data_IF_582370209375
#
_entry.id   IF_582370209375
#
_cell.length_a   1.000
_cell.length_b   1.000
_cell.length_c   1.000
_cell.angle_alpha   90.00
_cell.angle_beta   90.00
_cell.angle_gamma   90.00
#
_symmetry.space_group_name_H-M   'P 1'
#
loop_
_entity.id
_entity.type
_entity.pdbx_description
1 polymer ?
#
# COMPACT_ATOMS: atom_id res chain seq x y z
N UNK A 1 14.29 1.28 6.86
CA UNK A 1 13.43 0.65 5.71
C UNK A 1 11.74 0.99 6.32
N UNK A 2 11.54 1.57 7.32
CA UNK A 2 10.03 1.69 7.78
C UNK A 2 9.83 3.43 7.27
N UNK A 3 10.02 4.47 7.64
CA UNK A 3 9.69 6.04 6.78
C UNK A 3 8.87 5.68 5.90
N UNK A 4 9.10 5.26 4.78
CA UNK A 4 8.13 5.18 3.84
C UNK A 4 7.01 4.45 3.65
N UNK A 5 6.93 3.07 4.34
CA UNK A 5 5.71 3.02 4.96
C UNK A 5 4.96 3.68 5.93
N UNK A 6 5.43 4.44 6.69
CA UNK A 6 4.57 5.31 7.31
C UNK A 6 4.12 6.24 6.63
N UNK A 7 4.77 7.05 5.79
CA UNK A 7 4.54 8.04 5.09
C UNK A 7 3.04 7.68 3.92
N UNK A 8 3.13 6.66 3.76
CA UNK A 8 2.29 5.78 2.77
C UNK A 8 0.98 5.70 3.72
N UNK A 9 0.45 5.08 4.53
CA UNK A 9 -0.01 5.22 5.68
C UNK A 9 -0.82 6.70 6.35
N UNK A 10 0.16 7.53 6.10
CA UNK A 10 -0.41 8.87 6.37
C UNK A 10 -0.90 9.89 5.22
N UNK A 11 -1.08 8.77 4.23
CA UNK A 11 -1.36 9.24 2.57
C UNK A 11 -0.48 10.39 2.20
N UNK A 12 0.69 10.60 2.62
CA UNK A 12 1.72 11.51 2.43
C UNK A 12 2.74 11.00 0.93
N UNK A 13 2.70 9.45 1.02
CA UNK A 13 3.57 9.16 -0.05
C UNK A 13 1.77 7.81 -0.77
N UNK A 14 2.02 7.78 -2.13
CA UNK A 14 1.00 7.37 -3.06
C UNK A 14 1.43 5.44 -2.76
N UNK A 15 0.97 5.03 -2.71
CA UNK A 15 1.32 3.47 -2.85
C UNK A 15 2.13 2.90 -4.00
N UNK A 16 1.61 3.40 -4.99
CA UNK A 16 1.66 3.01 -6.39
C UNK A 16 3.82 3.69 -6.77
N UNK A 17 3.96 4.86 -6.06
CA UNK A 17 5.27 5.22 -5.92
C UNK A 17 5.77 4.58 -5.12
N UNK A 18 5.41 4.30 -4.17
CA UNK A 18 6.13 3.44 -3.18
C UNK A 18 6.42 2.24 -3.80
N UNK A 19 5.86 1.43 -4.33
CA UNK A 19 6.25 0.04 -5.11
C UNK A 19 7.18 0.72 -6.38
N UNK A 20 7.44 1.59 -6.91
CA UNK A 20 7.66 1.46 -7.98
C UNK A 20 9.91 2.22 -7.53
N UNK A 21 9.71 3.07 -6.45
CA UNK A 21 10.76 3.35 -5.31
C UNK A 21 11.31 2.01 -4.99
N UNK A 22 10.56 1.09 -4.23
CA UNK A 22 11.16 -0.03 -3.87
C UNK A 22 11.50 -1.19 -4.62
N UNK A 23 10.95 -1.20 -5.54
CA UNK A 23 11.05 -2.12 -7.31
C UNK A 23 10.25 -3.22 -6.58
N UNK A 24 9.13 -2.93 -5.78
CA UNK A 24 8.30 -4.29 -5.13
C UNK A 24 6.95 -4.12 -6.02
N UNK A 25 6.09 -5.79 -5.48
CA UNK A 25 4.81 -5.95 -6.07
C UNK A 25 4.01 -4.71 -5.46
N UNK A 26 2.58 -4.60 -5.52
CA UNK A 26 1.76 -3.50 -4.94
C UNK A 26 1.11 -4.69 -4.11
N UNK A 27 1.14 -6.38 -3.97
CA UNK A 27 0.72 -7.53 -2.88
C UNK A 27 1.67 -7.63 -1.91
N UNK A 28 2.99 -7.23 -2.15
CA UNK A 28 4.26 -7.05 -1.23
C UNK A 28 4.10 -5.65 -0.15
N UNK A 29 4.00 -4.35 -1.22
CA UNK A 29 3.87 -3.17 -0.17
C UNK A 29 2.09 -3.17 0.19
N UNK A 30 1.38 -4.22 0.19
CA UNK A 30 0.03 -4.14 0.72
C UNK A 30 0.15 -4.77 2.21
N UNK A 31 1.00 -6.12 1.88
CA UNK A 31 1.63 -7.06 3.86
C UNK A 31 2.38 -5.86 4.57
N UNK A 32 2.98 -5.61 3.82
CA UNK A 32 4.58 -4.67 4.94
C UNK A 32 3.53 -3.13 4.70
N UNK A 33 2.30 -2.63 4.20
CA UNK A 33 1.56 -1.58 4.93
C UNK A 33 0.79 -2.46 6.27
N UNK A 34 0.13 -2.95 5.84
CA UNK A 34 -1.19 -3.87 7.26
C UNK A 34 -0.11 -4.15 7.68
N UNK A 35 1.01 -4.66 7.99
CA UNK A 35 1.72 -5.25 9.28
C UNK A 35 2.09 -4.09 10.03
N UNK A 36 2.48 -2.45 9.26
CA UNK A 36 2.71 -1.51 9.72
C UNK A 36 1.58 -0.85 10.33
N UNK A 37 0.17 -1.15 9.77
CA UNK A 37 -0.40 -0.11 10.62
C UNK A 37 -1.22 -0.45 12.16
N UNK A 38 -0.66 0.37 12.58
CA UNK A 38 -1.06 0.23 14.15
C UNK A 38 -2.69 0.79 14.71
N UNK A 39 -3.37 1.27 13.63
CA UNK A 39 -4.76 1.80 13.52
C UNK A 39 -5.68 1.06 12.97
N UNK A 40 -6.92 0.90 13.48
CA UNK A 40 -8.07 0.77 12.79
C UNK A 40 -8.10 1.12 10.67
N UNK A 41 -8.08 2.68 10.92
CA UNK A 41 -8.11 3.60 9.75
C UNK A 41 -7.21 3.65 9.18
N UNK A 42 -5.83 2.99 9.62
CA UNK A 42 -4.79 2.82 8.66
C UNK A 42 -4.70 1.27 7.79
N UNK A 43 -5.68 0.50 8.78
CA UNK A 43 -5.54 -0.91 8.14
C UNK A 43 -7.05 -0.75 7.13
N UNK A 44 -8.10 -0.10 7.05
CA UNK A 44 -8.82 -0.04 6.37
C UNK A 44 -8.17 0.99 5.27
N UNK A 45 -7.62 1.78 4.96
CA UNK A 45 -7.13 2.78 4.19
C UNK A 45 -5.91 1.82 3.21
N UNK A 46 -5.19 1.15 3.64
CA UNK A 46 -4.58 0.13 2.88
C UNK A 46 -5.82 -0.89 1.97
N UNK A 47 -6.59 -1.41 3.13
CA UNK A 47 -7.36 -2.67 2.40
C UNK A 47 -8.19 -1.86 0.76
N UNK A 48 -8.19 -0.32 1.16
CA UNK A 48 -9.06 0.17 0.40
C UNK A 48 -8.25 0.23 -1.30
N UNK A 49 -7.43 1.13 -0.93
CA UNK A 49 -6.07 0.82 -1.91
C UNK A 49 -5.58 -0.48 -2.66
N UNK A 50 -5.48 -1.51 -1.69
CA UNK A 50 -6.03 -3.28 -2.86
C UNK A 50 -6.85 -3.13 -3.38
N UNK A 51 -8.16 -2.82 -3.04
CA UNK A 51 -9.22 -3.40 -3.64
C UNK A 51 -9.73 -2.12 -4.58
N UNK A 52 -9.23 -1.00 -4.77
CA UNK A 52 -9.08 0.33 -6.14
C UNK A 52 -8.10 -0.15 -6.84
N UNK A 53 -6.75 -1.23 -6.59
CA UNK A 53 -6.20 -1.66 -7.73
C UNK A 53 -6.48 -3.05 -8.58
N UNK A 54 -6.84 -3.93 -7.45
CA UNK A 54 -7.40 -4.68 -8.25
C UNK A 54 -9.05 -4.49 -8.90
N UNK A 55 -9.77 -3.63 -8.54
CA UNK A 55 -10.85 -2.59 -9.51
C UNK A 55 -10.17 -2.39 -10.72
N UNK A 56 -9.18 -1.86 -10.80
CA UNK A 56 -8.47 -0.50 -11.59
C UNK A 56 -7.76 -1.78 -12.93
N UNK A 57 -8.09 -3.39 -12.37
CA UNK A 57 -8.20 -4.20 -13.41
C UNK A 57 -6.23 -4.88 -13.44
N UNK A 58 -5.60 -4.70 -12.73
CA UNK A 58 -4.17 -4.99 -12.78
C UNK A 58 -4.02 -6.15 -12.35
N UNK A 59 -5.49 -7.00 -12.79
CA UNK A 59 -4.82 -8.62 -12.05
C UNK A 59 -5.35 -9.36 -13.07
N UNK A 60 -5.83 -8.89 -14.24
CA UNK A 60 -6.22 -9.86 -15.39
C UNK A 60 -5.33 -9.51 -16.73
N UNK A 61 -3.82 -9.59 -16.60
CA UNK A 61 -3.27 -10.48 -17.56
C UNK A 61 -2.01 -11.39 -17.36
#
# INVERSE_FOLDING_TARGET
MGADIDLVLKGELEIDKFCATRNVSPRTAYVWCLERATTEEQCEKVKRWMKEYFDKGVGLI
#
